data_IF_721568262755
#
_entry.id   IF_721568262755
#
_cell.length_a   1.000
_cell.length_b   1.000
_cell.length_c   1.000
_cell.angle_alpha   90.00
_cell.angle_beta   90.00
_cell.angle_gamma   90.00
#
_symmetry.space_group_name_H-M   'P 1'
#
loop_
_entity.id
_entity.type
_entity.pdbx_description
1 polymer ?
#
# COMPACT_ATOMS: atom_id res chain seq x y z
N UNK A 1 27.14 -70.83 85.53
CA UNK A 1 26.53 -70.63 84.72
C UNK A 1 25.32 -69.09 84.75
N UNK A 2 25.85 -68.17 83.29
CA UNK A 2 25.55 -66.59 83.49
C UNK A 2 24.27 -66.85 82.42
N UNK A 3 23.05 -65.63 83.71
CA UNK A 3 21.95 -65.57 83.26
C UNK A 3 21.79 -64.49 82.29
N UNK A 4 21.25 -64.63 81.11
CA UNK A 4 20.86 -64.10 80.16
C UNK A 4 19.54 -63.28 80.36
N UNK A 5 20.06 -61.79 79.78
CA UNK A 5 19.07 -60.64 79.92
C UNK A 5 18.25 -60.52 78.67
N UNK A 6 16.77 -60.27 78.41
CA UNK A 6 16.06 -60.56 77.59
C UNK A 6 15.61 -58.96 77.28
N UNK A 7 15.94 -57.93 76.24
CA UNK A 7 15.57 -56.92 76.07
C UNK A 7 14.29 -56.70 75.42
N UNK A 8 13.49 -56.54 76.07
CA UNK A 8 11.98 -55.55 75.52
C UNK A 8 11.97 -55.01 74.19
N UNK A 9 11.96 -54.38 73.09
CA UNK A 9 12.32 -53.38 72.28
C UNK A 9 10.88 -52.66 72.37
N UNK A 10 10.74 -51.75 72.65
CA UNK A 10 9.11 -50.48 72.37
C UNK A 10 9.41 -49.95 71.07
N UNK A 11 9.02 -50.61 70.09
CA UNK A 11 8.86 -49.73 68.95
C UNK A 11 7.76 -48.70 69.03
N UNK A 12 7.56 -47.18 69.08
CA UNK A 12 6.67 -46.04 68.92
C UNK A 12 6.39 -46.54 67.93
N UNK A 13 5.23 -46.04 67.24
CA UNK A 13 5.33 -45.72 65.44
C UNK A 13 4.45 -44.29 66.15
N UNK A 14 5.25 -43.18 64.91
CA UNK A 14 5.14 -41.77 64.88
C UNK A 14 4.09 -41.79 63.67
N UNK A 15 2.92 -41.21 63.92
CA UNK A 15 1.78 -41.30 63.01
C UNK A 15 2.41 -40.22 62.27
N UNK A 16 3.03 -39.42 61.37
CA UNK A 16 2.61 -38.51 60.34
C UNK A 16 1.79 -38.36 59.24
N UNK A 17 1.10 -37.55 59.86
CA UNK A 17 -0.36 -37.22 58.65
C UNK A 17 0.53 -36.20 57.60
N UNK A 18 0.57 -36.68 56.73
CA UNK A 18 1.00 -36.03 55.10
C UNK A 18 0.14 -35.52 54.81
N UNK A 19 -0.31 -33.88 55.21
CA UNK A 19 -0.73 -32.88 54.22
C UNK A 19 -0.43 -33.69 52.96
N UNK A 20 -1.39 -33.85 51.75
CA UNK A 20 -1.08 -33.28 50.80
C UNK A 20 -1.26 -32.33 50.33
N UNK A 21 -0.49 -31.17 49.74
CA UNK A 21 -0.74 -29.55 49.48
C UNK A 21 -0.88 -30.02 47.88
N UNK A 22 -2.16 -30.62 47.57
CA UNK A 22 -2.18 -29.93 46.46
C UNK A 22 -1.81 -28.57 45.53
N UNK A 23 -0.67 -28.36 44.81
CA UNK A 23 -0.57 -27.30 44.39
C UNK A 23 -1.33 -27.10 43.15
N UNK A 24 -2.80 -26.73 43.84
CA UNK A 24 -3.78 -26.29 42.32
C UNK A 24 -2.90 -25.44 41.82
N UNK A 25 -2.23 -25.17 40.79
CA UNK A 25 -1.95 -23.82 40.04
C UNK A 25 -2.46 -23.37 39.37
N UNK A 26 -3.16 -22.63 40.14
CA UNK A 26 -4.23 -21.59 39.49
C UNK A 26 -3.89 -20.36 37.80
N UNK A 27 -3.97 -21.49 37.20
CA UNK A 27 -3.54 -21.29 35.28
C UNK A 27 -4.69 -20.32 35.13
N UNK A 28 -4.94 -18.70 35.97
CA UNK A 28 -5.35 -17.74 35.11
C UNK A 28 -4.94 -17.83 33.77
N UNK A 29 -6.29 -18.10 33.15
CA UNK A 29 -6.17 -17.86 31.46
C UNK A 29 -6.50 -16.46 31.31
N UNK A 30 -5.65 -16.11 30.91
CA UNK A 30 -5.73 -14.50 30.30
C UNK A 30 -6.58 -14.78 28.95
N UNK A 31 -7.61 -13.75 28.83
CA UNK A 31 -8.00 -13.51 27.51
C UNK A 31 -7.92 -12.35 27.28
N UNK A 32 -8.59 -12.56 25.41
CA UNK A 32 -7.84 -11.00 24.76
C UNK A 32 -8.92 -10.79 23.79
N UNK A 33 -9.05 -9.58 23.25
CA UNK A 33 -10.04 -9.46 22.75
C UNK A 33 -9.61 -8.92 21.05
N UNK A 34 -10.19 -9.72 20.40
CA UNK A 34 -10.59 -9.59 19.20
C UNK A 34 -11.86 -8.55 18.42
N UNK A 35 -11.29 -7.47 18.12
CA UNK A 35 -12.24 -6.83 17.68
C UNK A 35 -12.27 -6.82 16.23
N UNK A 36 -13.33 -6.94 15.35
CA UNK A 36 -13.51 -7.02 13.73
C UNK A 36 -13.99 -6.00 13.51
N UNK A 37 -14.02 -4.89 12.27
CA UNK A 37 -14.64 -4.20 11.94
C UNK A 37 -14.56 -4.24 10.45
N UNK A 38 -16.74 -4.56 9.85
CA UNK A 38 -16.55 -4.75 8.69
C UNK A 38 -16.25 -3.48 7.95
N UNK A 39 -15.66 -3.76 7.16
CA UNK A 39 -15.66 -2.35 6.26
C UNK A 39 -16.51 -2.44 4.90
N UNK A 40 -17.03 -1.52 4.19
CA UNK A 40 -17.82 -1.58 2.95
C UNK A 40 -17.09 -2.34 2.07
N UNK A 41 -17.96 -2.97 1.44
CA UNK A 41 -17.54 -3.89 0.28
C UNK A 41 -17.66 -5.47 0.50
N UNK A 42 -18.18 -5.71 1.48
CA UNK A 42 -17.85 -7.50 2.23
C UNK A 42 -18.01 -7.74 3.71
N UNK A 43 -17.80 -8.85 4.31
CA UNK A 43 -17.89 -9.13 5.49
C UNK A 43 -17.21 -10.40 6.01
N UNK A 44 -16.83 -10.24 6.93
CA UNK A 44 -16.05 -11.29 7.88
C UNK A 44 -16.76 -12.70 8.54
N UNK A 45 -16.31 -13.83 8.23
CA UNK A 45 -16.43 -14.69 8.22
C UNK A 45 -15.60 -15.67 9.54
N UNK A 46 -15.64 -15.83 10.55
CA UNK A 46 -14.54 -16.57 11.54
C UNK A 46 -15.63 -17.12 12.89
N UNK A 47 -14.63 -18.08 13.56
CA UNK A 47 -15.16 -18.55 14.57
C UNK A 47 -15.74 -18.16 16.33
N UNK A 48 -16.52 -17.44 16.64
CA UNK A 48 -16.71 -16.24 17.21
C UNK A 48 -17.94 -16.96 18.87
N UNK A 49 -17.03 -17.95 19.60
CA UNK A 49 -17.32 -18.57 20.21
C UNK A 49 -18.00 -17.77 21.73
N UNK A 50 -17.32 -16.64 21.81
CA UNK A 50 -17.47 -16.21 22.62
C UNK A 50 -17.27 -14.13 22.73
N UNK A 51 -18.24 -13.84 21.95
CA UNK A 51 -18.19 -12.57 21.69
C UNK A 51 -17.17 -11.55 21.30
N UNK A 52 -16.18 -12.28 19.94
CA UNK A 52 -14.29 -11.71 20.29
C UNK A 52 -13.66 -11.91 21.65
N UNK A 53 -14.41 -12.57 22.46
CA UNK A 53 -13.11 -13.09 23.61
C UNK A 53 -12.47 -14.71 23.11
N UNK A 54 -11.20 -14.63 23.61
CA UNK A 54 -10.36 -15.48 23.05
C UNK A 54 -8.64 -15.28 23.75
N UNK A 55 -8.86 -17.07 24.80
CA UNK A 55 -7.57 -17.58 26.00
C UNK A 55 -6.62 -17.24 24.82
N UNK A 56 -5.95 -16.65 25.62
CA UNK A 56 -3.91 -16.51 25.10
C UNK A 56 -3.50 -17.58 24.33
N UNK A 57 -3.20 -17.64 22.92
CA UNK A 57 -2.37 -18.36 22.50
C UNK A 57 -3.25 -18.93 21.51
N UNK A 58 -4.70 -18.67 21.34
CA UNK A 58 -5.94 -19.03 20.53
C UNK A 58 -5.59 -19.12 18.90
N UNK A 59 -5.96 -19.42 18.18
CA UNK A 59 -5.65 -19.73 16.86
C UNK A 59 -7.28 -19.19 16.11
N UNK A 60 -7.16 -18.29 15.31
CA UNK A 60 -8.27 -17.64 14.97
C UNK A 60 -8.07 -17.63 13.20
N UNK A 61 -8.91 -18.00 12.81
CA UNK A 61 -8.88 -18.50 11.03
C UNK A 61 -10.13 -17.41 10.42
N UNK A 62 -9.50 -16.12 10.13
CA UNK A 62 -10.32 -15.22 9.97
C UNK A 62 -10.73 -15.08 8.05
N UNK A 63 -12.43 -15.45 7.50
CA UNK A 63 -12.60 -15.20 6.22
C UNK A 63 -12.75 -13.90 5.96
N UNK A 64 -12.35 -13.09 4.76
CA UNK A 64 -12.79 -11.57 4.26
C UNK A 64 -13.34 -12.32 2.92
N UNK A 65 -15.07 -12.14 3.16
CA UNK A 65 -16.19 -12.36 2.09
C UNK A 65 -16.11 -11.08 1.31
N UNK A 66 -15.94 -10.86 -0.16
CA UNK A 66 -16.21 -9.42 -0.70
C UNK A 66 -17.78 -9.54 -1.35
N UNK A 67 -18.48 -8.86 -1.25
CA UNK A 67 -19.66 -8.70 -1.54
C UNK A 67 -19.87 -8.40 -3.65
N UNK A 68 -21.06 -8.99 -4.09
CA UNK A 68 -21.17 -8.68 -5.25
C UNK A 68 -20.89 -7.55 -5.66
N UNK A 69 -19.70 -7.94 -6.85
CA UNK A 69 -18.65 -6.30 -7.40
C UNK A 69 -17.79 -5.81 -6.56
N UNK A 70 -17.24 -6.27 -5.66
CA UNK A 70 -16.29 -5.71 -4.69
C UNK A 70 -14.97 -6.82 -4.71
N UNK A 71 -13.77 -6.79 -3.98
CA UNK A 71 -13.08 -7.62 -4.56
C UNK A 71 -11.81 -6.89 -3.06
N UNK A 72 -11.74 -8.03 -2.43
CA UNK A 72 -11.18 -8.38 -0.77
C UNK A 72 -9.31 -7.81 -1.24
N UNK A 73 -8.73 -6.81 -1.15
CA UNK A 73 -7.28 -6.07 -1.23
C UNK A 73 -6.60 -6.95 -0.04
N UNK A 74 -7.03 -6.55 1.09
CA UNK A 74 -5.90 -7.14 2.27
C UNK A 74 -6.35 -6.53 3.53
N UNK A 75 -6.11 -7.16 4.48
CA UNK A 75 -6.35 -7.18 6.08
C UNK A 75 -5.46 -5.67 6.49
N UNK A 76 -6.16 -5.17 7.45
CA UNK A 76 -5.49 -3.58 8.13
C UNK A 76 -4.22 -4.08 8.46
N UNK A 77 -3.63 -5.15 8.29
CA UNK A 77 -2.30 -5.30 9.09
C UNK A 77 -1.28 -5.46 8.04
N UNK A 78 -2.16 -5.35 6.93
CA UNK A 78 -0.88 -5.68 5.04
C UNK A 78 -1.01 -7.07 4.81
N UNK A 79 -2.04 -8.16 5.51
CA UNK A 79 -1.40 -9.50 5.02
C UNK A 79 -3.04 -9.53 4.16
N UNK A 80 -2.22 -10.63 2.83
CA UNK A 80 -3.32 -10.34 1.82
C UNK A 80 -3.79 -12.11 1.85
N UNK A 81 -3.42 -12.24 2.37
CA UNK A 81 -3.91 -14.21 2.71
C UNK A 81 -5.52 -14.30 3.40
N UNK A 82 -6.04 -14.88 2.49
CA UNK A 82 -7.24 -15.13 2.23
C UNK A 82 -7.73 -16.94 2.70
N UNK A 83 -8.25 -17.52 3.93
CA UNK A 83 -8.28 -16.87 4.60
C UNK A 83 -6.93 -16.69 5.60
N UNK A 84 -6.82 -15.65 6.40
CA UNK A 84 -5.89 -15.26 7.47
C UNK A 84 -6.16 -15.82 8.77
N UNK A 85 -4.92 -16.36 9.24
CA UNK A 85 -4.72 -16.92 10.65
C UNK A 85 -3.80 -15.94 11.07
N UNK A 86 -4.68 -16.13 12.76
CA UNK A 86 -3.88 -15.17 13.48
C UNK A 86 -4.03 -15.63 15.02
N UNK A 87 -2.49 -15.42 15.86
CA UNK A 87 -2.25 -15.89 17.33
C UNK A 87 -3.07 -14.88 18.11
N UNK A 88 -3.45 -15.49 18.90
CA UNK A 88 -4.25 -14.23 20.00
C UNK A 88 -3.15 -14.12 21.20
N UNK A 89 -2.11 -13.28 21.25
CA UNK A 89 -1.31 -12.75 22.72
C UNK A 89 -1.47 -11.52 22.73
N UNK A 90 -2.65 -10.66 22.51
CA UNK A 90 -2.86 -9.20 22.66
C UNK A 90 -4.39 -9.18 22.59
N UNK A 91 -4.71 -7.73 22.90
CA UNK A 91 -5.95 -7.48 21.84
C UNK A 91 -5.42 -7.26 20.64
N UNK A 92 -6.49 -7.91 19.41
CA UNK A 92 -5.99 -7.59 18.40
C UNK A 92 -7.53 -6.66 17.74
N UNK A 93 -7.10 -5.50 17.00
CA UNK A 93 -8.10 -5.14 16.12
C UNK A 93 -7.73 -5.41 14.40
N UNK A 94 -8.71 -5.56 13.98
CA UNK A 94 -8.49 -6.25 12.51
C UNK A 94 -9.83 -5.80 11.17
N UNK A 95 -9.76 -5.60 10.36
CA UNK A 95 -10.58 -5.46 9.45
C UNK A 95 -9.99 -5.36 8.12
N UNK A 96 -10.96 -6.39 7.21
CA UNK A 96 -10.51 -6.11 5.73
C UNK A 96 -10.63 -5.63 4.83
N UNK A 97 -10.27 -4.82 3.61
CA UNK A 97 -9.97 -3.88 3.04
C UNK A 97 -11.10 -4.24 1.39
N UNK A 98 -11.70 -3.75 1.20
CA UNK A 98 -12.43 -4.30 -0.41
C UNK A 98 -12.46 -2.91 -0.98
N UNK A 99 -12.49 -3.20 -2.55
CA UNK A 99 -12.55 -2.28 -3.34
C UNK A 99 -13.68 -2.59 -4.31
N UNK A 100 -14.02 -1.69 -5.54
CA UNK A 100 -15.26 -1.44 -6.19
C UNK A 100 -14.38 -2.18 -7.42
N UNK A 101 -14.72 -3.29 -7.67
CA UNK A 101 -13.83 -4.42 -9.26
C UNK A 101 -14.32 -3.29 -10.52
N UNK A 102 -15.22 -2.41 -10.59
CA UNK A 102 -15.40 -1.66 -12.09
C UNK A 102 -14.76 -0.39 -11.64
N UNK A 103 -14.75 0.43 -10.35
CA UNK A 103 -13.80 1.55 -10.07
C UNK A 103 -12.26 0.83 -9.82
N UNK A 104 -11.95 -0.35 -9.33
CA UNK A 104 -10.64 -0.88 -9.69
C UNK A 104 -10.13 -0.85 -11.45
N UNK A 105 -11.29 -1.23 -12.42
CA UNK A 105 -10.93 -1.57 -13.85
C UNK A 105 -10.71 -0.02 -14.59
N UNK A 106 -11.66 0.99 -13.83
CA UNK A 106 -11.27 2.33 -14.56
C UNK A 106 -10.63 2.90 -13.80
N UNK A 107 -9.91 2.78 -12.87
CA UNK A 107 -8.19 3.46 -12.27
C UNK A 107 -7.68 3.20 -13.06
N UNK A 108 -7.76 1.50 -13.16
CA UNK A 108 -5.85 1.05 -13.94
C UNK A 108 -5.97 1.81 -15.36
N UNK A 109 -7.29 1.56 -16.43
CA UNK A 109 -7.26 2.39 -17.38
C UNK A 109 -7.00 4.24 -17.44
N UNK A 110 -7.42 4.25 -16.53
CA UNK A 110 -7.29 6.31 -15.89
C UNK A 110 -5.91 6.79 -15.72
N UNK A 111 -5.31 5.62 -15.11
CA UNK A 111 -3.93 5.93 -14.91
C UNK A 111 -2.68 5.59 -15.22
N UNK A 112 -2.81 3.97 -15.81
CA UNK A 112 -1.66 3.59 -16.28
C UNK A 112 -1.65 3.17 -18.33
N UNK A 113 -2.63 3.57 -18.67
CA UNK A 113 -2.55 3.64 -20.69
C UNK A 113 -3.34 4.97 -20.59
N UNK A 114 -2.19 5.56 -21.43
CA UNK A 114 -2.51 6.83 -22.11
C UNK A 114 -2.94 6.77 -23.60
N UNK A 115 -2.61 7.80 -24.33
CA UNK A 115 -2.92 7.89 -25.35
C UNK A 115 -1.74 8.11 -26.69
N UNK A 116 -0.78 7.90 -25.65
CA UNK A 116 0.46 8.59 -26.33
C UNK A 116 1.02 9.74 -26.22
N UNK A 117 -0.23 10.97 -26.15
CA UNK A 117 0.46 12.33 -25.60
C UNK A 117 0.61 12.43 -24.16
N UNK A 118 -1.06 12.06 -23.63
CA UNK A 118 -1.12 11.82 -22.17
C UNK A 118 -0.07 10.59 -21.77
N UNK A 119 0.78 10.30 -21.71
CA UNK A 119 0.97 8.94 -20.95
C UNK A 119 1.28 7.83 -21.95
N UNK A 120 1.41 6.82 -21.39
CA UNK A 120 2.22 5.14 -22.35
C UNK A 120 0.92 5.24 -23.07
N UNK A 121 0.85 4.40 -24.12
CA UNK A 121 0.10 3.62 -24.77
C UNK A 121 -0.26 2.19 -24.48
N UNK A 122 0.46 1.98 -23.87
CA UNK A 122 0.84 0.25 -23.26
C UNK A 122 1.41 0.56 -21.83
N UNK A 123 0.87 -1.17 -21.35
CA UNK A 123 1.49 -1.34 -20.20
C UNK A 123 3.41 -0.72 -20.14
N UNK A 124 3.49 0.08 -18.95
CA UNK A 124 5.40 -0.43 -18.91
C UNK A 124 5.91 -0.60 -17.63
N UNK A 125 7.25 -0.87 -17.21
CA UNK A 125 7.11 -1.47 -15.57
C UNK A 125 8.60 -1.19 -15.58
N UNK A 126 8.55 -0.78 -14.26
CA UNK A 126 10.26 -0.85 -13.58
C UNK A 126 10.35 -1.91 -13.36
N UNK A 127 11.87 -2.70 -13.24
CA UNK A 127 12.30 -3.69 -12.79
C UNK A 127 13.53 -3.04 -11.15
N UNK A 128 14.15 -2.45 -11.72
CA UNK A 128 14.97 -1.37 -10.39
C UNK A 128 14.79 -0.62 -10.44
N UNK A 129 13.86 -0.17 -10.04
CA UNK A 129 14.05 2.00 -9.54
C UNK A 129 14.85 2.43 -8.80
N UNK A 130 16.11 3.11 -9.12
CA UNK A 130 16.77 3.37 -8.42
C UNK A 130 17.09 4.71 -8.22
N UNK A 131 16.71 5.54 -7.52
CA UNK A 131 16.72 7.06 -6.93
C UNK A 131 17.51 7.94 -6.12
N UNK A 132 18.24 8.36 -7.20
CA UNK A 132 19.57 9.52 -7.08
C UNK A 132 18.92 11.08 -6.67
N UNK A 133 19.13 11.59 -5.56
CA UNK A 133 18.28 12.80 -5.23
C UNK A 133 19.84 13.99 -5.02
N UNK A 134 19.48 14.87 -5.44
CA UNK A 134 20.30 16.40 -5.64
C UNK A 134 19.85 17.50 -4.53
N UNK A 135 20.25 18.06 -4.31
CA UNK A 135 19.95 19.45 -3.52
C UNK A 135 18.56 19.62 -2.61
N UNK A 136 18.33 18.28 -2.17
CA UNK A 136 17.30 17.80 -1.46
C UNK A 136 17.59 18.48 0.12
N UNK A 137 16.15 18.89 0.62
CA UNK A 137 16.19 19.29 2.17
C UNK A 137 15.82 18.01 2.99
N UNK A 138 16.05 18.15 4.28
CA UNK A 138 15.48 17.21 5.38
C UNK A 138 14.25 16.15 4.96
N UNK A 139 13.49 17.51 4.44
CA UNK A 139 11.96 16.38 5.02
C UNK A 139 11.48 15.95 3.21
N UNK A 140 12.37 16.40 2.45
CA UNK A 140 12.17 15.70 1.08
C UNK A 140 12.64 14.24 1.22
N UNK A 141 14.03 14.26 2.21
CA UNK A 141 14.57 12.85 2.29
C UNK A 141 13.86 12.14 3.13
N UNK A 142 13.16 12.52 3.62
CA UNK A 142 12.63 11.50 4.77
C UNK A 142 11.30 11.37 3.76
N UNK A 143 10.47 11.74 3.18
CA UNK A 143 9.41 11.58 2.41
C UNK A 143 9.64 10.77 1.19
N UNK A 144 10.83 11.11 0.60
CA UNK A 144 11.25 9.85 -0.52
C UNK A 144 11.66 8.43 0.32
N UNK A 145 12.34 8.18 1.49
CA UNK A 145 12.25 7.03 2.28
C UNK A 145 11.09 6.43 2.57
N UNK A 146 9.96 7.36 3.01
CA UNK A 146 9.15 6.60 3.49
C UNK A 146 7.68 6.10 1.98
N UNK A 147 8.39 7.24 0.50
CA UNK A 147 7.61 6.63 -0.50
C UNK A 147 8.36 5.10 -1.12
N UNK A 148 9.50 5.13 -1.00
CA UNK A 148 10.47 3.65 -1.22
C UNK A 148 10.08 2.99 -0.70
N UNK A 149 9.87 2.69 0.86
CA UNK A 149 9.22 1.41 1.31
C UNK A 149 7.68 1.06 1.10
N UNK A 150 6.91 2.43 1.09
CA UNK A 150 5.64 2.36 0.81
C UNK A 150 5.47 1.48 -0.84
N UNK A 151 6.24 1.67 -1.58
CA UNK A 151 6.41 1.61 -2.86
C UNK A 151 6.43 0.11 -3.32
N UNK A 152 7.71 -0.58 -2.06
CA UNK A 152 8.16 -1.31 -2.27
C UNK A 152 7.10 -2.40 -1.22
N UNK A 153 6.56 -1.86 -0.54
CA UNK A 153 5.62 -3.28 -0.26
C UNK A 153 3.87 -3.22 -1.22
N UNK A 154 3.48 -1.82 -1.55
CA UNK A 154 3.01 -2.03 -2.49
C UNK A 154 3.09 -3.07 -4.07
N UNK A 155 4.35 -2.98 -4.48
CA UNK A 155 4.93 -4.23 -5.65
C UNK A 155 5.43 -4.90 -4.81
N UNK A 156 5.28 -6.30 -4.17
CA UNK A 156 5.67 -7.23 -3.26
C UNK A 156 5.40 -7.85 -3.97
N UNK A 157 4.47 -8.50 -4.57
CA UNK A 157 4.10 -8.97 -5.57
C UNK A 157 4.59 -9.46 -6.95
N UNK A 158 5.63 -8.68 -7.04
CA UNK A 158 6.57 -8.60 -8.49
C UNK A 158 7.81 -8.81 -7.47
N UNK A 159 8.33 -10.04 -7.68
CA UNK A 159 10.00 -10.63 -6.84
C UNK A 159 10.88 -9.86 -8.01
N UNK A 160 10.97 -9.02 -9.26
CA UNK A 160 11.80 -8.33 -10.20
C UNK A 160 11.87 -7.22 -9.72
N UNK A 161 10.82 -6.90 -8.89
CA UNK A 161 10.78 -5.45 -8.89
C UNK A 161 11.82 -4.87 -7.69
N UNK A 162 12.61 -4.01 -7.90
CA UNK A 162 12.83 -2.95 -6.34
C UNK A 162 12.75 -1.60 -6.71
N UNK A 163 12.73 -1.03 -5.85
CA UNK A 163 13.00 0.69 -5.05
C UNK A 163 13.98 0.66 -4.18
N UNK A 164 15.47 1.95 -4.40
CA UNK A 164 16.13 2.13 -3.62
C UNK A 164 16.46 3.05 -4.04
N UNK A 165 16.94 3.96 -2.44
CA UNK A 165 17.73 5.75 -2.42
C UNK A 165 19.44 5.04 -2.78
N UNK A 166 20.07 5.38 -3.83
CA UNK A 166 21.34 5.32 -4.38
C UNK A 166 22.17 7.25 -4.55
N UNK A 167 23.81 7.06 -4.21
CA UNK A 167 24.22 7.79 -4.79
C UNK A 167 25.05 8.23 -5.92
N UNK A 168 24.52 7.55 -6.95
CA UNK A 168 24.97 7.43 -8.32
C UNK A 168 24.05 8.41 -9.18
N UNK A 169 24.38 8.60 -10.01
CA UNK A 169 23.31 9.47 -10.91
C UNK A 169 22.77 7.65 -11.88
N UNK A 170 21.87 7.04 -11.55
CA UNK A 170 21.44 5.94 -12.84
C UNK A 170 19.72 5.84 -12.16
N UNK A 171 19.44 5.76 -13.42
CA UNK A 171 17.91 5.33 -13.30
C UNK A 171 17.04 6.58 -13.05
N UNK A 172 16.85 6.94 -11.82
CA UNK A 172 16.15 8.65 -11.58
C UNK A 172 16.65 9.35 -10.59
N UNK A 173 16.81 10.27 -11.45
CA UNK A 173 17.57 11.52 -11.16
C UNK A 173 16.40 11.87 -10.93
N UNK A 174 16.74 13.28 -9.25
CA UNK A 174 15.69 13.79 -8.88
C UNK A 174 16.44 14.80 -8.51
N UNK A 175 16.32 16.06 -8.94
CA UNK A 175 16.66 17.63 -8.91
C UNK A 175 15.77 18.23 -8.07
N UNK A 176 16.16 19.15 -6.92
CA UNK A 176 15.29 20.30 -6.02
C UNK A 176 16.93 21.09 -6.06
N UNK A 177 16.12 22.08 -6.97
CA UNK A 177 17.10 23.48 -7.52
C UNK A 177 15.65 24.27 -7.82
N UNK A 178 16.80 25.52 -8.93
CA UNK A 178 15.94 26.45 -9.35
C UNK A 178 15.62 25.45 -11.07
N UNK A 179 14.63 26.22 -11.52
CA UNK A 179 14.13 25.91 -13.46
C UNK A 179 15.43 25.97 -14.26
N UNK A 180 16.58 26.98 -13.89
CA UNK A 180 17.44 27.68 -14.40
C UNK A 180 19.00 26.55 -13.98
N UNK A 181 19.12 26.33 -12.99
CA UNK A 181 19.97 25.34 -12.60
C UNK A 181 19.70 23.73 -13.15
N UNK A 182 17.86 23.36 -12.76
CA UNK A 182 17.58 22.12 -13.57
C UNK A 182 18.37 21.90 -15.43
N UNK A 183 17.90 23.16 -15.92
CA UNK A 183 18.00 23.32 -17.71
C UNK A 183 19.22 23.31 -17.66
N UNK A 184 20.61 23.63 -16.75
CA UNK A 184 21.85 23.47 -17.09
C UNK A 184 22.46 21.86 -17.14
N UNK A 185 21.62 21.09 -16.23
CA UNK A 185 21.71 19.56 -16.20
C UNK A 185 20.99 19.23 -17.04
N UNK A 186 20.32 19.32 -17.40
CA UNK A 186 19.10 19.15 -18.85
C UNK A 186 18.79 20.10 -20.06
N UNK A 187 19.38 20.70 -20.47
CA UNK A 187 19.15 21.65 -21.51
C UNK A 187 18.41 21.01 -22.60
N UNK A 188 17.94 19.95 -22.67
CA UNK A 188 16.86 19.60 -23.63
C UNK A 188 15.87 20.18 -23.45
N UNK A 189 15.52 20.24 -22.10
CA UNK A 189 13.91 20.68 -21.53
C UNK A 189 13.75 22.41 -21.78
N UNK A 190 14.87 23.26 -22.48
CA UNK A 190 14.58 24.51 -22.34
C UNK A 190 13.97 25.50 -23.30
N UNK A 191 13.33 24.61 -24.17
CA UNK A 191 12.55 25.08 -25.33
C UNK A 191 11.15 23.98 -25.55
N UNK A 192 10.73 23.08 -24.40
CA UNK A 192 9.57 22.51 -24.66
C UNK A 192 8.43 23.03 -24.54
N UNK A 193 8.18 24.24 -24.43
CA UNK A 193 7.27 24.88 -24.01
C UNK A 193 6.64 24.86 -22.77
N UNK A 194 7.33 24.85 -21.60
CA UNK A 194 7.05 24.72 -20.60
C UNK A 194 8.08 25.59 -19.44
N UNK A 195 6.84 26.33 -19.05
CA UNK A 195 7.80 26.92 -17.77
C UNK A 195 8.19 26.43 -16.62
N UNK A 196 9.27 25.77 -16.36
CA UNK A 196 9.36 25.30 -15.37
C UNK A 196 9.09 25.94 -13.97
N UNK A 197 9.25 27.02 -13.85
CA UNK A 197 8.99 27.87 -12.73
C UNK A 197 7.56 28.26 -12.16
N UNK A 198 6.74 27.73 -13.02
CA UNK A 198 5.29 27.71 -13.09
C UNK A 198 4.62 26.48 -12.00
N UNK A 199 5.38 25.52 -12.11
CA UNK A 199 5.02 24.17 -11.87
C UNK A 199 6.32 23.89 -10.31
N UNK A 200 5.29 23.10 -9.33
CA UNK A 200 6.16 22.41 -8.14
C UNK A 200 6.95 21.60 -8.33
N UNK A 201 6.59 20.72 -9.66
CA UNK A 201 7.84 19.80 -9.95
C UNK A 201 7.32 19.27 -11.49
N UNK A 202 8.13 18.86 -12.19
CA UNK A 202 8.04 18.09 -13.44
C UNK A 202 8.50 16.57 -13.52
N UNK A 203 8.16 15.86 -14.30
CA UNK A 203 8.66 14.38 -14.38
C UNK A 203 8.86 13.87 -15.62
N UNK A 204 9.66 13.56 -16.17
CA UNK A 204 10.08 12.66 -17.26
C UNK A 204 10.33 11.35 -17.52
N UNK A 205 10.29 10.48 -18.19
CA UNK A 205 10.69 8.85 -18.18
C UNK A 205 11.17 8.41 -19.41
N UNK A 206 11.76 7.44 -19.47
CA UNK A 206 12.32 7.11 -20.96
C UNK A 206 11.89 5.41 -20.40
N UNK A 207 11.44 4.60 -21.80
CA UNK A 207 12.02 3.09 -21.49
C UNK A 207 12.28 2.91 -22.92
N UNK A 208 13.05 1.13 -22.66
CA UNK A 208 13.49 0.61 -23.59
C UNK A 208 12.80 -0.04 -24.41
N UNK A 209 13.02 -0.77 -25.82
CA UNK A 209 12.25 -1.77 -26.57
C UNK A 209 11.12 -2.58 -26.53
N UNK A 210 11.65 -3.36 -25.04
CA UNK A 210 10.68 -4.32 -24.34
C UNK A 210 9.89 -3.80 -23.45
N UNK A 211 9.52 -2.28 -23.00
CA UNK A 211 9.04 -1.96 -22.27
C UNK A 211 9.08 -1.63 -20.83
N UNK A 212 10.36 -1.82 -20.71
CA UNK A 212 10.55 -1.51 -19.16
C UNK A 212 11.52 -0.12 -19.29
N UNK A 213 10.60 0.83 -18.22
CA UNK A 213 10.88 2.17 -17.63
C UNK A 213 12.31 2.10 -17.15
N UNK A 214 13.36 2.64 -17.85
CA UNK A 214 15.21 2.50 -17.00
C UNK A 214 15.57 3.72 -17.02
N UNK A 215 15.04 4.68 -17.15
CA UNK A 215 15.16 6.44 -16.81
C UNK A 215 14.30 7.12 -15.99
N UNK A 216 14.57 8.13 -15.30
CA UNK A 216 13.17 9.19 -14.61
C UNK A 216 14.19 10.15 -14.69
N UNK A 217 13.39 11.39 -14.40
CA UNK A 217 14.50 12.84 -14.32
C UNK A 217 13.47 13.17 -13.80
N UNK A 218 13.39 13.91 -12.14
CA UNK A 218 12.07 15.01 -11.79
C UNK A 218 13.00 16.39 -11.33
N UNK A 219 12.20 17.62 -11.44
CA UNK A 219 12.33 18.10 -11.31
C UNK A 219 11.63 18.40 -10.08
N UNK A 220 12.17 19.26 -8.84
CA UNK A 220 11.06 19.65 -7.85
C UNK A 220 11.75 20.99 -7.53
N UNK A 221 10.90 22.28 -7.62
CA UNK A 221 11.10 23.08 -8.00
C UNK A 221 11.62 23.98 -6.43
N UNK A 222 12.79 24.92 -6.54
CA UNK A 222 13.08 25.49 -5.36
C UNK A 222 13.01 27.25 -5.61
N UNK A 223 12.05 27.51 -4.94
CA UNK A 223 11.62 28.29 -3.38
C UNK A 223 10.66 27.61 -3.05
N UNK A 224 11.73 27.33 -2.08
CA UNK A 224 11.45 26.48 -0.69
C UNK A 224 9.79 25.67 -0.70
N UNK A 225 9.86 24.90 -0.94
CA UNK A 225 8.13 24.07 -0.36
C UNK A 225 8.67 23.76 0.59
N UNK A 226 8.21 24.67 1.69
CA UNK A 226 8.03 24.74 3.13
C UNK A 226 6.97 23.78 3.71
N UNK A 227 5.91 23.48 3.08
CA UNK A 227 4.73 23.41 3.04
C UNK A 227 4.91 21.76 3.14
N UNK A 228 4.82 20.66 4.41
CA UNK A 228 5.29 19.23 4.29
C UNK A 228 4.05 18.60 3.33
N UNK A 229 2.71 18.18 3.19
CA UNK A 229 1.86 17.79 2.49
C UNK A 229 2.07 18.16 1.23
N UNK A 230 2.79 19.52 0.68
CA UNK A 230 3.09 19.53 -1.30
C UNK A 230 4.24 19.23 -1.04
N UNK A 231 5.06 19.05 -0.43
CA UNK A 231 6.45 18.16 -0.49
C UNK A 231 6.08 16.55 -0.82
N UNK A 232 4.92 15.88 0.04
CA UNK A 232 4.84 15.36 0.01
C UNK A 232 3.68 14.79 -1.29
N UNK A 233 2.75 15.42 -1.35
CA UNK A 233 1.92 15.26 -3.19
C UNK A 233 3.03 15.64 -4.34
N UNK A 234 3.95 16.52 -4.03
CA UNK A 234 4.48 16.85 -5.76
C UNK A 234 5.70 15.41 -5.43
N UNK A 235 6.44 14.97 -4.59
CA UNK A 235 7.35 13.89 -4.73
C UNK A 235 6.68 12.93 -5.34
N UNK A 236 5.20 12.76 -4.48
CA UNK A 236 4.66 11.07 -5.04
C UNK A 236 3.82 11.25 -6.10
N UNK A 237 3.05 12.47 -6.70
CA UNK A 237 2.99 12.53 -7.81
C UNK A 237 3.96 12.54 -9.62
N UNK A 238 5.17 13.28 -8.92
CA UNK A 238 6.12 13.18 -10.10
C UNK A 238 6.98 11.88 -10.03
N UNK A 239 7.20 11.11 -9.02
CA UNK A 239 7.39 9.59 -8.84
C UNK A 239 6.35 8.67 -9.42
N UNK A 240 5.13 9.27 -9.57
CA UNK A 240 4.17 8.49 -9.99
C UNK A 240 4.09 8.82 -11.58
N UNK A 241 4.74 9.84 -12.33
CA UNK A 241 4.70 9.99 -13.57
C UNK A 241 6.15 9.17 -13.74
N UNK A 242 6.84 9.08 -13.02
CA UNK A 242 8.20 8.55 -13.36
C UNK A 242 8.27 6.73 -13.12
N UNK A 243 6.58 6.27 -13.04
CA UNK A 243 6.38 4.96 -13.01
C UNK A 243 5.46 4.52 -14.08
N UNK A 244 5.49 5.58 -15.14
CA UNK A 244 4.55 5.53 -16.48
C UNK A 244 2.96 5.82 -15.99
N UNK A 245 2.40 6.87 -14.82
CA UNK A 245 1.40 6.89 -14.78
C UNK A 245 0.84 8.40 -15.61
N UNK A 246 -0.25 8.39 -15.52
CA UNK A 246 -0.90 9.38 -16.45
C UNK A 246 -1.70 10.18 -15.51
N UNK A 247 -2.45 11.38 -15.87
CA UNK A 247 -3.15 12.40 -15.61
C UNK A 247 -4.43 11.63 -15.03
N UNK A 248 -5.56 11.76 -14.03
CA UNK A 248 -6.98 11.89 -14.50
C UNK A 248 -7.37 12.40 -13.77
N UNK A 249 -8.94 12.79 -14.54
CA UNK A 249 -9.65 13.33 -13.46
C UNK A 249 -10.28 13.43 -12.36
N UNK A 250 -9.79 11.98 -11.81
CA UNK A 250 -10.58 11.70 -10.81
C UNK A 250 -9.89 12.31 -9.17
N UNK A 251 -10.25 13.68 -8.55
CA UNK A 251 -9.93 14.22 -7.61
C UNK A 251 -8.95 13.72 -6.79
N UNK A 252 -9.34 12.37 -6.33
CA UNK A 252 -8.84 11.61 -5.22
C UNK A 252 -7.70 10.53 -5.50
N UNK A 253 -7.13 11.25 -6.71
CA UNK A 253 -5.70 10.36 -7.08
C UNK A 253 -5.11 11.00 -6.85
N UNK A 254 -3.75 10.47 -6.70
CA UNK A 254 -2.21 11.35 -6.42
C UNK A 254 -2.21 12.00 -7.83
N UNK A 255 -2.22 11.08 -8.69
CA UNK A 255 -2.07 11.46 -10.38
C UNK A 255 -3.55 12.93 -10.62
N UNK A 256 -4.11 13.22 -10.21
CA UNK A 256 -5.00 14.49 -10.37
C UNK A 256 -3.87 15.80 -10.38
N UNK A 257 -3.80 16.68 -11.47
CA UNK A 257 -3.28 17.37 -12.02
C UNK A 257 -3.13 18.44 -10.87
N UNK A 258 -4.07 18.62 -10.02
CA UNK A 258 -4.10 19.72 -8.98
C UNK A 258 -4.09 19.11 -7.66
N UNK A 259 -2.99 19.42 -6.70
CA UNK A 259 -3.12 19.27 -5.43
C UNK A 259 -4.58 20.04 -4.89
N UNK A 260 -5.00 18.88 -3.87
CA UNK A 260 -6.06 18.63 -2.74
C UNK A 260 -5.68 18.28 -2.01
N UNK A 261 -5.28 19.08 -0.54
CA UNK A 261 -5.40 18.85 0.87
C UNK A 261 -6.63 18.41 1.59
N UNK A 262 -5.93 17.36 2.53
CA UNK A 262 -6.37 16.22 2.70
C UNK A 262 -7.44 15.40 1.82
N UNK A 263 -7.08 15.07 0.23
CA UNK A 263 -8.11 14.77 -0.46
C UNK A 263 -6.87 13.69 -1.58
N UNK A 264 -5.50 14.26 -1.76
CA UNK A 264 -4.92 13.43 -2.85
C UNK A 264 -3.31 13.38 -2.43
N UNK A 265 -2.73 13.29 -1.12
CA UNK A 265 -1.77 13.57 -0.50
C UNK A 265 -1.24 12.60 -0.75
N UNK A 266 -1.42 11.24 -0.95
CA UNK A 266 -0.85 10.07 -1.22
C UNK A 266 -1.55 8.94 -2.56
N UNK A 267 -0.85 7.90 -2.70
CA UNK A 267 -1.59 6.73 -3.83
C UNK A 267 -3.13 6.48 -2.41
N UNK A 268 -4.07 6.83 -3.02
CA UNK A 268 -5.21 6.58 -2.97
C UNK A 268 -5.59 4.50 -3.01
N UNK A 269 -5.92 3.85 -2.28
CA UNK A 269 -6.14 2.87 -2.33
C UNK A 269 -6.41 1.61 -4.04
N UNK A 270 -7.26 2.40 -4.60
CA UNK A 270 -7.35 2.65 -6.38
C UNK A 270 -6.08 2.71 -6.51
N UNK A 271 -5.25 3.78 -6.72
CA UNK A 271 -4.03 3.93 -7.03
C UNK A 271 -2.73 2.75 -6.68
N UNK A 272 -2.89 2.68 -5.36
CA UNK A 272 -1.74 1.36 -5.14
C UNK A 272 -2.74 -0.33 -5.70
N UNK A 273 -3.71 -0.52 -5.82
CA UNK A 273 -3.70 -1.39 -6.40
C UNK A 273 -3.85 -1.77 -7.87
N UNK A 274 -4.02 -0.06 -8.35
CA UNK A 274 -3.85 -0.54 -9.61
C UNK A 274 -2.55 -0.95 -10.17
N UNK A 275 -1.35 0.06 -9.45
CA UNK A 275 -0.04 -0.40 -9.59
C UNK A 275 0.62 -1.80 -9.35
N UNK A 276 -0.39 -2.84 -8.12
CA UNK A 276 0.10 -3.64 -8.07
C UNK A 276 -0.51 -4.72 -9.05
N UNK A 277 -1.66 -3.84 -9.94
CA UNK A 277 -1.90 -4.75 -11.14
C UNK A 277 -1.00 -4.56 -12.05
N UNK A 278 -0.40 -3.09 -12.15
CA UNK A 278 0.53 -3.61 -13.60
C UNK A 278 1.75 -4.54 -13.32
N UNK A 279 1.66 -4.40 -12.13
CA UNK A 279 3.00 -5.36 -11.67
C UNK A 279 2.70 -7.00 -11.43
N UNK A 280 1.46 -7.34 -11.49
CA UNK A 280 0.77 -8.63 -11.60
C UNK A 280 1.45 -9.47 -12.54
N UNK A 281 2.02 -10.72 -12.03
CA UNK A 281 2.70 -11.43 -13.62
C UNK A 281 1.73 -11.97 -14.03
N UNK A 282 0.50 -12.04 -14.89
CA UNK A 282 -0.36 -11.82 -15.19
C UNK A 282 -0.65 -10.76 -16.19
N UNK A 283 0.18 -9.41 -15.84
CA UNK A 283 -0.06 -8.21 -17.13
C UNK A 283 1.13 -8.33 -17.40
N UNK A 284 1.07 -8.46 -18.52
CA UNK A 284 1.98 -8.80 -19.69
C UNK A 284 2.73 -6.98 -19.98
N UNK A 285 4.04 -7.10 -19.80
CA UNK A 285 4.65 -5.65 -20.03
C UNK A 285 3.63 -5.15 -22.34
N UNK A 286 3.80 -3.65 -22.27
CA UNK A 286 3.46 -3.72 -23.86
C UNK A 286 1.85 -3.94 -24.05
N UNK A 287 0.89 -4.36 -22.98
CA UNK A 287 -0.64 -4.40 -23.37
C UNK A 287 -1.15 -3.26 -23.34
N UNK A 288 -1.83 -3.57 -24.38
CA UNK A 288 -2.97 -2.41 -25.02
C UNK A 288 -3.75 -2.13 -23.36
N UNK A 289 -4.90 -1.01 -23.95
CA UNK A 289 -5.71 -0.43 -22.86
C UNK A 289 -7.21 -1.88 -23.26
N UNK A 290 -7.45 -2.48 -24.53
CA UNK A 290 -8.32 -3.46 -24.31
C UNK A 290 -7.72 -4.84 -24.00
N UNK A 291 -6.52 -5.32 -24.20
CA UNK A 291 -5.95 -6.78 -23.79
C UNK A 291 -5.48 -6.41 -21.99
N UNK A 292 -5.25 -5.22 -21.79
CA UNK A 292 -4.99 -4.90 -20.22
C UNK A 292 -6.85 -5.34 -19.48
N UNK A 293 -7.38 -4.66 -19.89
CA UNK A 293 -9.27 -4.60 -19.40
C UNK A 293 -9.52 -6.08 -19.58
N UNK A 294 -8.82 -6.73 -20.64
CA UNK A 294 -9.92 -8.32 -20.54
C UNK A 294 -9.13 -9.27 -19.27
N UNK A 295 -7.52 -8.64 -19.02
CA UNK A 295 -6.53 -9.51 -17.94
C UNK A 295 -7.28 -8.84 -16.86
N UNK A 296 -7.46 -7.80 -16.48
CA UNK A 296 -8.04 -7.10 -15.46
C UNK A 296 -9.26 -8.11 -14.66
N UNK A 297 -10.54 -7.60 -15.90
CA UNK A 297 -11.74 -8.56 -15.71
C UNK A 297 -11.62 -10.03 -15.62
N UNK A 298 -10.69 -10.78 -15.64
CA UNK A 298 -10.79 -12.39 -15.88
C UNK A 298 -9.57 -12.60 -14.47
N UNK A 299 -8.96 -11.36 -14.02
CA UNK A 299 -8.39 -12.00 -11.98
C UNK A 299 -9.32 -11.31 -11.77
N UNK A 300 -10.55 -10.66 -11.64
CA UNK A 300 -11.45 -9.51 -10.83
C UNK A 300 -13.01 -10.80 -11.05
N UNK A 301 -12.79 -11.28 -11.99
CA UNK A 301 -14.01 -12.48 -11.96
C UNK A 301 -15.31 -11.47 -12.63
N UNK A 302 -15.12 -10.40 -13.36
CA UNK A 302 -16.44 -9.88 -14.26
C UNK A 302 -16.63 -10.34 -15.16
N UNK A 303 -17.66 -11.00 -15.26
CA UNK A 303 -18.18 -11.73 -16.87
C UNK A 303 -18.62 -10.17 -17.70
N UNK A 304 -18.12 -10.77 -18.39
CA UNK A 304 -18.55 -9.53 -19.83
C UNK A 304 -19.69 -9.74 -20.53
N UNK A 305 -20.90 -10.56 -19.40
CA UNK A 305 -22.55 -10.98 -20.18
C UNK A 305 -23.45 -10.04 -20.36
N UNK A 306 -23.17 -9.24 -18.56
CA UNK A 306 -24.00 -7.88 -18.30
C UNK A 306 -23.56 -6.48 -18.88
N UNK A 307 -24.47 -6.50 -20.14
CA UNK A 307 -24.22 -5.07 -20.62
C UNK A 307 -24.27 -4.14 -19.46
N UNK A 308 -23.21 -3.22 -19.47
CA UNK A 308 -23.42 -1.90 -18.95
C UNK A 308 -24.50 -1.11 -19.23
N UNK A 309 -25.33 -1.37 -18.36
CA UNK A 309 -26.54 -0.28 -18.03
C UNK A 309 -26.06 0.36 -17.61
N UNK A 310 -25.59 1.57 -18.04
CA UNK A 310 -25.26 3.16 -17.51
C UNK A 310 -26.70 3.46 -16.43
N UNK A 311 -26.01 3.76 -15.06
CA UNK A 311 -26.89 4.28 -14.26
C UNK A 311 -26.19 3.44 -13.32
N UNK A 312 -24.95 3.43 -12.50
CA UNK A 312 -24.93 3.76 -11.29
C UNK A 312 -24.69 5.23 -10.52
N UNK A 313 -25.23 6.07 -10.56
CA UNK A 313 -25.15 6.93 -9.28
C UNK A 313 -24.55 6.52 -8.50
N UNK A 314 -22.98 6.34 -7.83
CA UNK A 314 -22.48 6.35 -6.74
C UNK A 314 -22.95 8.04 -6.11
N UNK A 315 -23.90 7.72 -5.41
CA UNK A 315 -24.14 8.50 -3.93
C UNK A 315 -22.74 8.77 -3.33
N UNK A 316 -21.53 9.27 -3.52
CA UNK A 316 -20.90 9.69 -3.41
C UNK A 316 -21.36 10.76 -2.08
N UNK A 317 -21.64 10.84 -1.28
CA UNK A 317 -21.59 11.75 0.13
C UNK A 317 -20.17 12.58 0.01
N UNK A 318 -20.92 13.59 -0.69
CA UNK A 318 -20.00 14.87 -0.95
C UNK A 318 -19.62 15.27 0.36
N UNK A 319 -18.91 15.12 0.85
CA UNK A 319 -18.34 16.05 1.96
C UNK A 319 -18.08 17.12 1.31
N UNK A 320 -18.63 18.35 2.13
CA UNK A 320 -18.48 19.65 1.64
C UNK A 320 -17.32 19.72 2.42
N UNK A 321 -16.03 19.62 1.59
CA UNK A 321 -14.72 20.13 2.02
C UNK A 321 -14.34 21.32 1.48
N UNK A 322 -14.13 22.33 2.40
CA UNK A 322 -13.92 23.83 2.16
C UNK A 322 -13.03 23.97 0.65
N UNK A 323 -13.51 24.36 0.15
CA UNK A 323 -12.35 24.62 -1.06
C UNK A 323 -11.76 25.44 -0.69
N UNK A 324 -10.69 25.35 -0.10
CA UNK A 324 -9.46 25.98 -0.30
C UNK A 324 -8.38 25.57 -0.98
N UNK A 325 -8.76 25.04 -2.35
CA UNK A 325 -7.98 24.68 -3.30
C UNK A 325 -7.20 25.67 -3.81
N UNK A 326 -5.71 25.49 -3.42
CA UNK A 326 -5.18 26.32 -3.93
C UNK A 326 -4.73 25.77 -5.50
N UNK A 327 -4.62 26.90 -6.57
CA UNK A 327 -5.08 25.96 -7.90
C UNK A 327 -3.04 25.95 -8.52
N UNK A 328 -2.61 24.90 -7.92
CA UNK A 328 -1.59 24.25 -8.16
C UNK A 328 -1.49 23.02 -9.03
N UNK A 329 -0.41 23.35 -10.22
CA UNK A 329 -0.14 22.02 -11.41
C UNK A 329 0.68 21.77 -11.62
N UNK A 330 0.62 20.83 -12.10
CA UNK A 330 1.52 19.70 -12.93
C UNK A 330 0.99 20.42 -14.28
N UNK A 331 2.25 20.58 -15.41
CA UNK A 331 2.31 20.58 -16.48
C UNK A 331 1.74 18.95 -17.29
N UNK A 332 1.15 19.27 -18.69
CA UNK A 332 0.44 17.93 -19.16
C UNK A 332 1.43 17.77 -19.69
N UNK A 333 1.76 16.53 -19.73
CA UNK A 333 3.16 15.30 -19.95
C UNK A 333 2.47 15.03 -21.44
#
# INVERSE_FOLDING_TARGET
MKKLLLFFSFLMLISCSKKNVEEESDVTLVNYQLSIFASEGGTVSYDNPNNGLFETGSRVILEAIPDEGFYFTEWSNGSRENPLTLNIESDITIFPKFLNKLNLIKRFSEIVIGDGENGPMHTLKWKAMKIYIQGSSLEIEKELDVFIEELNTILSNDNQFSCEKVTDNYGVHMVNSTAEEFLNIYPEYENNGIELEDFWGYASWSANAQGYINEGRVFLNKPEMTWIKAIKWTIRHELGHVLGLKHTPDETSIMHRFFREDINEGFSELDKESLRFLHDSRMPLKSDLESSNAILKNILGVNSSKKIRKNFKVNQKTIKVSKKGYDYKCPRI
#
